data_IF_337350204861
#
_entry.id   IF_337350204861
#
_cell.length_a   1.000
_cell.length_b   1.000
_cell.length_c   1.000
_cell.angle_alpha   90.00
_cell.angle_beta   90.00
_cell.angle_gamma   90.00
#
_symmetry.space_group_name_H-M   'P 1'
#
loop_
_entity.id
_entity.type
_entity.pdbx_description
1 polymer ?
#
# COMPACT_ATOMS: atom_id res chain seq x y z
N UNK A 1 10.69 -19.12 -24.43
CA UNK A 1 9.32 -18.24 -23.74
C UNK A 1 9.20 -18.14 -22.06
N UNK A 2 9.97 -18.35 -21.85
CA UNK A 2 10.90 -17.93 -20.13
C UNK A 2 10.46 -16.46 -19.65
N UNK A 3 10.58 -15.67 -20.61
CA UNK A 3 10.47 -14.18 -19.83
C UNK A 3 8.93 -13.80 -19.76
N UNK A 4 8.14 -14.56 -20.00
CA UNK A 4 6.67 -13.86 -20.18
C UNK A 4 6.08 -14.37 -18.56
N UNK A 5 6.66 -15.51 -18.20
CA UNK A 5 5.83 -15.77 -16.85
C UNK A 5 6.19 -15.05 -15.62
N UNK A 6 7.68 -14.99 -15.78
CA UNK A 6 8.73 -14.47 -14.57
C UNK A 6 8.10 -13.11 -14.70
N UNK A 7 7.65 -12.20 -15.39
CA UNK A 7 7.06 -11.00 -15.42
C UNK A 7 5.61 -10.99 -14.65
N UNK A 8 4.90 -11.73 -15.46
CA UNK A 8 3.55 -12.08 -14.94
C UNK A 8 3.87 -12.40 -12.76
N UNK A 9 4.02 -12.92 -12.93
CA UNK A 9 4.70 -13.36 -11.34
C UNK A 9 5.25 -12.09 -10.81
N UNK A 10 6.38 -11.30 -10.96
CA UNK A 10 6.65 -10.49 -10.21
C UNK A 10 5.67 -9.14 -10.16
N UNK A 11 4.51 -8.87 -11.20
CA UNK A 11 3.58 -8.09 -11.15
C UNK A 11 2.27 -8.66 -10.16
N UNK A 12 2.72 -9.99 -10.05
CA UNK A 12 1.54 -10.60 -9.06
C UNK A 12 2.22 -10.05 -7.34
N UNK A 13 3.20 -10.47 -7.23
CA UNK A 13 3.99 -10.09 -6.12
C UNK A 13 3.87 -8.54 -5.62
N UNK A 14 4.01 -7.83 -6.58
CA UNK A 14 3.75 -6.37 -6.11
C UNK A 14 2.86 -5.59 -6.16
N UNK A 15 1.67 -6.45 -6.67
CA UNK A 15 0.32 -5.99 -6.46
C UNK A 15 0.09 -6.65 -4.75
N UNK A 16 0.16 -7.97 -4.62
CA UNK A 16 0.35 -8.24 -3.01
C UNK A 16 0.81 -7.40 -2.13
N UNK A 17 1.82 -6.93 -2.15
CA UNK A 17 2.91 -6.13 -0.98
C UNK A 17 1.95 -4.62 -1.20
N UNK A 18 1.55 -3.99 -2.51
CA UNK A 18 0.82 -2.86 -2.71
C UNK A 18 -0.10 -3.07 -1.68
N UNK A 19 -0.93 -4.27 -1.66
CA UNK A 19 -2.63 -4.76 -1.05
C UNK A 19 -2.35 -4.39 0.46
N UNK A 20 -1.17 -5.20 0.76
CA UNK A 20 -0.77 -5.86 2.28
C UNK A 20 -0.33 -4.07 3.08
N UNK A 21 0.35 -3.23 1.93
CA UNK A 21 0.58 -2.06 2.56
C UNK A 21 -0.52 -1.05 2.67
N UNK A 22 -1.57 -1.14 1.97
CA UNK A 22 -2.47 -0.39 2.21
C UNK A 22 -3.31 -0.41 3.55
N UNK A 23 -3.92 -2.31 3.65
CA UNK A 23 -4.42 -2.54 4.59
C UNK A 23 -3.91 -1.96 6.01
N UNK A 24 -2.39 -2.40 5.81
CA UNK A 24 -1.70 -2.00 7.11
C UNK A 24 -1.93 -0.35 7.94
N UNK A 25 -1.82 0.85 6.82
CA UNK A 25 -1.90 2.05 7.02
C UNK A 25 -3.12 1.95 7.10
N UNK A 26 -4.08 1.47 6.43
CA UNK A 26 -5.71 1.79 7.01
C UNK A 26 -5.93 1.75 8.18
N UNK A 27 -5.61 0.83 8.90
CA UNK A 27 -5.96 -0.04 9.86
C UNK A 27 -4.59 1.19 11.20
N UNK A 28 -3.23 1.35 10.32
CA UNK A 28 -2.75 2.17 11.42
C UNK A 28 -3.49 3.77 11.74
N UNK A 29 -4.22 4.12 10.78
CA UNK A 29 -4.92 5.63 10.63
C UNK A 29 -6.56 5.05 11.70
N UNK A 30 -7.05 3.64 11.41
CA UNK A 30 -7.93 3.82 12.61
C UNK A 30 -7.75 3.70 13.69
N UNK A 31 -6.68 3.38 14.41
CA UNK A 31 -6.20 3.74 15.62
C UNK A 31 -5.75 5.32 15.74
N UNK A 32 -5.80 5.74 15.19
CA UNK A 32 -5.78 7.47 15.18
C UNK A 32 -3.97 8.17 15.00
N UNK A 33 -3.13 6.65 14.57
CA UNK A 33 -1.95 7.13 14.11
C UNK A 33 -1.61 8.30 12.60
N UNK A 34 -1.12 9.29 12.85
CA UNK A 34 -0.93 10.22 11.93
C UNK A 34 -0.54 9.58 10.98
N UNK A 35 -0.59 10.34 9.44
CA UNK A 35 0.48 10.01 8.29
C UNK A 35 1.70 10.09 8.01
N UNK A 36 2.38 11.03 9.06
CA UNK A 36 4.12 10.85 9.05
C UNK A 36 4.38 9.36 9.55
N UNK A 37 3.78 9.37 10.99
CA UNK A 37 4.87 8.05 11.52
C UNK A 37 4.10 6.81 10.51
N UNK A 38 2.67 6.61 9.41
CA UNK A 38 2.61 5.83 9.03
C UNK A 38 3.56 5.82 7.31
N UNK A 39 3.89 7.07 7.12
CA UNK A 39 4.82 6.97 6.02
C UNK A 39 5.99 6.28 6.50
N UNK A 40 6.78 7.18 7.73
CA UNK A 40 8.11 6.26 8.07
C UNK A 40 8.18 4.90 8.62
N UNK A 41 6.60 4.10 8.98
CA UNK A 41 6.79 2.72 9.36
C UNK A 41 6.54 1.79 7.90
N UNK A 42 5.79 2.69 7.41
CA UNK A 42 5.70 1.45 5.93
C UNK A 42 6.35 1.68 4.78
N UNK A 43 7.20 2.99 4.73
CA UNK A 43 7.97 3.06 3.54
C UNK A 43 7.34 3.83 1.83
N UNK A 44 6.17 4.08 2.37
CA UNK A 44 4.64 4.41 1.65
C UNK A 44 5.32 6.34 1.52
N UNK A 45 5.03 6.59 0.91
CA UNK A 45 5.10 8.28 0.68
C UNK A 45 3.63 9.00 1.15
N UNK A 46 4.14 9.80 1.83
CA UNK A 46 2.33 10.52 2.53
C UNK A 46 1.55 11.07 1.57
N UNK A 47 1.87 11.18 0.43
CA UNK A 47 0.75 11.28 -0.71
C UNK A 47 -0.16 9.83 -0.79
N UNK A 48 0.65 8.93 -0.84
CA UNK A 48 0.44 7.15 -1.46
C UNK A 48 -1.12 7.25 0.02
N UNK A 49 -0.81 7.29 1.10
CA UNK A 49 -1.07 7.24 2.41
C UNK A 49 -2.58 8.49 2.78
N UNK A 50 -2.38 9.44 2.42
CA UNK A 50 -3.43 10.27 2.13
C UNK A 50 -4.65 9.56 0.78
N UNK A 51 -4.05 9.13 -0.07
CA UNK A 51 -4.82 8.39 -0.94
C UNK A 51 -5.65 7.90 -0.34
N UNK A 52 -5.61 6.58 0.78
CA UNK A 52 -6.44 5.66 1.57
C UNK A 52 -7.47 6.53 2.23
N UNK A 53 -7.19 7.98 2.53
CA UNK A 53 -8.33 8.63 2.82
C UNK A 53 -9.47 8.79 2.67
N UNK A 54 -9.44 9.80 1.33
CA UNK A 54 -10.30 10.04 0.05
C UNK A 54 -10.66 8.44 -0.27
N UNK A 55 -10.39 7.21 -0.37
CA UNK A 55 -11.26 6.10 -1.32
C UNK A 55 -11.91 5.75 -0.14
N UNK A 56 -12.34 6.73 1.15
CA UNK A 56 -13.25 5.67 1.72
C UNK A 56 -14.70 6.27 1.73
N UNK A 57 -14.85 7.20 0.66
CA UNK A 57 -15.91 7.81 0.00
C UNK A 57 -16.73 7.02 -1.00
N UNK A 58 -16.73 6.32 -1.11
CA UNK A 58 -17.48 5.65 -2.31
C UNK A 58 -18.40 4.17 -2.12
#
# INVERSE_FOLDING_TARGET
MESKVASAEEKRLEKGIHQASKAIALNMLSKGIDIATISEVTGLTESVVATFLTSKER
#
